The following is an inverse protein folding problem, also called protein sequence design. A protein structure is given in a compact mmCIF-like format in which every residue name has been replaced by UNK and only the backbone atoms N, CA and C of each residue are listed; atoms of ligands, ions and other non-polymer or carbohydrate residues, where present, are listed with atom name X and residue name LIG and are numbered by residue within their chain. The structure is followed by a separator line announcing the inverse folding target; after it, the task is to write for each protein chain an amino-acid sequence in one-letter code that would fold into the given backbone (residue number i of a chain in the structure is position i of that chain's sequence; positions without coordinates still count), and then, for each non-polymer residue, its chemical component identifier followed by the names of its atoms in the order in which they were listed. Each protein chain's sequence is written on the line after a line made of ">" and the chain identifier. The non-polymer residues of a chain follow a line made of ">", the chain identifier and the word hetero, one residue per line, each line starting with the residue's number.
data_IF_902218468070
#
_entry.id   IF_902218468070
#
_cell.length_a   1.000
_cell.length_b   1.000
_cell.length_c   1.000
_cell.angle_alpha   90.00
_cell.angle_beta   90.00
_cell.angle_gamma   90.00
#
_symmetry.space_group_name_H-M   'P 1'
#
loop_
_entity.id
_entity.type
_entity.pdbx_description
1 polymer ?
#
# COMPACT_ATOMS: atom_id res chain seq x y z
N UNK A 1 12.58 5.63 -3.53
CA UNK A 1 11.92 5.49 -4.89
C UNK A 1 10.72 4.56 -5.04
N UNK A 2 11.02 3.34 -4.94
CA UNK A 2 10.58 2.14 -5.13
C UNK A 2 9.25 2.39 -4.63
N UNK A 3 9.52 2.47 -3.05
CA UNK A 3 8.00 3.03 -2.43
C UNK A 3 6.92 4.13 -3.24
N UNK A 4 7.56 4.70 -3.99
CA UNK A 4 6.34 5.72 -4.46
C UNK A 4 5.93 5.47 -5.83
N UNK A 5 7.18 4.61 -6.62
CA UNK A 5 6.31 3.82 -7.72
C UNK A 5 5.30 2.52 -7.18
N UNK A 6 5.46 1.71 -6.45
CA UNK A 6 4.57 1.15 -5.69
C UNK A 6 3.41 1.46 -5.20
N UNK A 7 2.96 3.25 -4.85
CA UNK A 7 1.92 3.60 -4.24
C UNK A 7 1.32 3.94 -5.67
N UNK A 8 1.88 4.46 -6.50
CA UNK A 8 1.39 5.00 -7.79
C UNK A 8 1.18 3.72 -8.91
N UNK A 9 1.67 2.50 -8.68
CA UNK A 9 0.93 1.53 -9.05
C UNK A 9 -0.04 1.17 -8.66
N UNK A 10 -0.23 0.90 -7.23
CA UNK A 10 -1.14 0.57 -5.87
C UNK A 10 -2.66 1.55 -6.48
N UNK A 11 -2.59 2.87 -6.76
CA UNK A 11 -3.44 3.54 -6.91
C UNK A 11 -4.34 2.95 -8.44
N UNK A 12 -3.92 2.14 -9.06
CA UNK A 12 -4.56 1.49 -10.29
C UNK A 12 -5.56 0.18 -9.73
N UNK A 13 -5.57 0.06 -7.91
CA UNK A 13 -5.82 -1.51 -7.40
C UNK A 13 -6.76 -0.65 -6.22
N UNK A 14 -6.72 0.44 -6.20
CA UNK A 14 -7.41 1.16 -4.49
C UNK A 14 -8.80 1.36 -4.91
N UNK A 15 -9.62 1.84 -3.40
CA UNK A 15 -10.98 2.09 -3.57
C UNK A 15 -11.76 2.26 -4.64
N UNK A 16 -11.00 3.49 -5.61
CA UNK A 16 -11.41 3.90 -6.47
C UNK A 16 -11.11 3.69 -7.89
N UNK A 17 -9.58 3.24 -8.57
CA UNK A 17 -8.99 2.76 -9.21
C UNK A 17 -9.02 1.46 -9.83
N UNK A 18 -9.87 0.43 -8.21
CA UNK A 18 -10.39 -0.88 -8.49
C UNK A 18 -11.15 -1.10 -9.80
N UNK A 19 -12.12 0.24 -9.64
CA UNK A 19 -13.38 -0.35 -10.68
C UNK A 19 -12.77 0.28 -12.23
N UNK A 20 -12.14 0.67 -12.08
CA UNK A 20 -11.57 0.76 -13.73
C UNK A 20 -10.97 -0.26 -14.31
N UNK A 21 -11.43 -0.91 -15.53
CA UNK A 21 -10.32 -1.61 -16.18
C UNK A 21 -8.90 -1.32 -16.81
N UNK A 22 -8.56 -2.01 -17.50
CA UNK A 22 -7.18 -2.04 -18.29
C UNK A 22 -7.15 -1.10 -19.05
N UNK A 23 -8.31 -0.69 -19.66
CA UNK A 23 -8.54 0.22 -20.67
C UNK A 23 -8.89 1.92 -20.72
N UNK A 24 -9.46 1.97 -18.78
CA UNK A 24 -9.65 2.75 -17.85
C UNK A 24 -10.86 3.61 -17.80
N UNK A 25 -11.91 2.13 -18.46
CA UNK A 25 -12.78 2.39 -18.46
C UNK A 25 -13.77 1.64 -16.91
N UNK A 26 -14.96 2.87 -16.64
CA UNK A 26 -15.55 2.33 -15.23
C UNK A 26 -16.37 1.09 -15.51
N UNK A 27 -16.09 -0.33 -14.88
CA UNK A 27 -16.61 -1.75 -15.50
C UNK A 27 -16.09 -2.56 -14.27
N UNK A 28 -17.12 -3.26 -13.46
CA UNK A 28 -16.66 -4.39 -12.60
C UNK A 28 -16.24 -5.33 -13.15
N UNK A 29 -15.16 -5.50 -13.01
CA UNK A 29 -14.18 -6.96 -13.74
C UNK A 29 -13.69 -7.74 -12.22
N UNK A 30 -14.10 -7.38 -11.08
CA UNK A 30 -14.08 -8.16 -9.67
C UNK A 30 -15.30 -9.57 -9.99
N UNK A 31 -15.48 -10.40 -9.28
CA UNK A 31 -16.12 -11.54 -9.03
C UNK A 31 -17.02 -10.50 -7.23
N UNK A 32 -18.36 -11.35 -7.55
CA UNK A 32 -18.87 -11.02 -6.24
C UNK A 32 -18.07 -10.74 -4.76
N UNK A 33 -17.37 -12.64 -4.72
CA UNK A 33 -16.68 -12.81 -3.49
C UNK A 33 -15.45 -11.88 -3.53
N UNK A 34 -14.60 -11.82 -4.87
CA UNK A 34 -13.54 -11.01 -4.34
C UNK A 34 -13.80 -9.37 -4.23
N UNK A 35 -14.91 -8.93 -4.45
CA UNK A 35 -15.24 -7.33 -4.35
C UNK A 35 -15.32 -7.69 -2.54
N UNK A 36 -16.53 -8.84 -1.78
CA UNK A 36 -16.60 -8.45 -0.66
C UNK A 36 -15.36 -8.55 0.02
N UNK A 37 -14.17 -9.37 -0.40
CA UNK A 37 -13.15 -9.65 0.58
C UNK A 37 -12.49 -8.10 0.27
N UNK A 38 -12.04 -7.54 -0.39
CA UNK A 38 -11.96 -6.13 -0.84
C UNK A 38 -12.29 -4.74 -0.10
N UNK A 39 -13.50 -4.76 -0.14
CA UNK A 39 -14.41 -4.01 1.15
C UNK A 39 -14.42 -4.22 2.44
N UNK A 40 -13.78 -5.69 2.83
CA UNK A 40 -14.01 -6.29 3.88
C UNK A 40 -12.36 -5.45 4.91
N UNK A 41 -11.10 -5.92 3.61
CA UNK A 41 -9.56 -5.69 4.16
C UNK A 41 -10.02 -4.09 3.97
N UNK A 42 -10.43 -3.06 2.93
CA UNK A 42 -10.20 -1.50 3.10
C UNK A 42 -10.81 -1.02 4.65
N UNK A 43 -12.04 -1.74 5.01
CA UNK A 43 -12.63 -1.27 5.72
C UNK A 43 -11.47 -1.39 7.33
N UNK A 44 -11.09 -2.68 7.08
CA UNK A 44 -10.29 -2.79 8.49
C UNK A 44 -8.67 -1.42 8.15
N UNK A 45 -8.51 -1.44 6.97
CA UNK A 45 -7.39 -0.33 7.24
C UNK A 45 -7.92 1.08 7.42
N UNK A 46 -9.64 1.68 6.76
CA UNK A 46 -9.62 2.66 7.09
C UNK A 46 -10.21 3.09 8.96
N UNK A 47 -10.48 1.56 9.53
CA UNK A 47 -10.61 2.06 11.21
C UNK A 47 -9.35 2.29 11.26
N UNK A 48 -8.18 1.14 11.07
CA UNK A 48 -6.94 1.75 11.49
C UNK A 48 -6.46 3.04 11.64
N UNK A 49 -6.75 3.78 10.52
CA UNK A 49 -6.53 5.04 10.24
C UNK A 49 -7.09 5.43 11.06
N UNK A 50 -8.53 5.62 11.51
CA UNK A 50 -10.06 6.08 12.59
C UNK A 50 -9.27 6.33 13.33
N UNK A 51 -8.45 4.99 14.03
CA UNK A 51 -7.91 5.43 15.47
C UNK A 51 -6.65 6.25 15.49
N UNK A 52 -6.29 6.63 15.06
CA UNK A 52 -5.06 7.55 14.73
C UNK A 52 -5.32 9.24 15.39
N UNK A 53 -4.98 9.70 16.53
CA UNK A 53 -5.24 11.57 16.16
C UNK A 53 -3.73 11.72 15.76
N UNK A 54 -4.19 12.78 14.65
CA UNK A 54 -3.31 13.53 14.25
C UNK A 54 -2.99 14.69 15.06
N UNK A 55 -3.74 15.45 16.26
CA UNK A 55 -3.52 16.00 17.32
C UNK A 55 -4.14 15.80 18.32
N UNK A 56 -4.30 16.44 19.79
CA UNK A 56 -5.10 16.24 20.83
C UNK A 56 -6.48 16.54 19.87
N UNK A 57 -7.44 15.56 20.75
CA UNK A 57 -8.95 15.93 20.28
C UNK A 57 -9.20 15.57 18.49
N UNK A 58 -8.07 15.33 17.90
CA UNK A 58 -8.46 15.27 16.27
C UNK A 58 -8.05 13.94 15.58
N UNK A 59 -8.80 13.38 15.59
CA UNK A 59 -8.95 11.87 14.73
C UNK A 59 -8.70 12.21 12.86
N UNK A 60 -8.20 11.07 12.82
CA UNK A 60 -7.92 10.91 11.33
C UNK A 60 -9.23 10.52 10.84
N UNK A 61 -9.46 11.29 9.56
CA UNK A 61 -10.71 10.28 9.04
C UNK A 61 -10.10 9.34 7.85
N UNK A 62 -10.22 7.91 8.39
CA UNK A 62 -9.72 6.64 7.70
C UNK A 62 -10.37 6.33 6.27
N UNK A 63 -11.67 6.81 6.42
CA UNK A 63 -12.45 6.82 5.07
C UNK A 63 -12.06 7.48 3.76
N UNK A 64 -11.74 8.95 4.48
CA UNK A 64 -11.42 9.80 3.22
C UNK A 64 -9.96 9.24 3.10
N UNK A 65 -9.06 9.17 4.03
CA UNK A 65 -7.71 8.60 3.31
C UNK A 65 -7.63 7.63 2.72
N UNK A 66 -8.35 6.86 2.71
CA UNK A 66 -8.41 5.68 2.15
C UNK A 66 -7.44 4.80 1.37
N UNK A 67 -7.58 5.36 -0.42
CA UNK A 67 -7.18 5.34 -1.41
C UNK A 67 -5.42 5.73 -1.08
N UNK A 68 -5.40 6.95 -0.92
CA UNK A 68 -3.85 6.84 -0.18
C UNK A 68 -3.18 5.99 0.22
N UNK A 69 -3.96 5.56 1.96
CA UNK A 69 -3.42 4.82 2.72
C UNK A 69 -3.29 3.33 2.23
N UNK A 70 -4.18 2.62 1.13
CA UNK A 70 -3.57 1.51 -0.24
C UNK A 70 -2.42 1.91 -0.71
N UNK A 71 -2.38 3.25 -1.01
CA UNK A 71 -1.37 3.37 -1.77
C UNK A 71 -0.18 3.10 -1.05
N UNK A 72 -0.18 3.78 -0.34
CA UNK A 72 1.01 3.59 0.97
C UNK A 72 1.52 2.10 1.87
N UNK A 73 0.48 1.78 1.81
CA UNK A 73 0.63 0.12 2.29
C UNK A 73 1.32 -0.47 1.58
N UNK A 74 0.56 -1.00 0.30
CA UNK A 74 0.43 -1.83 -1.17
C UNK A 74 2.43 -1.26 -1.74
N UNK A 75 2.60 0.36 -1.61
CA UNK A 75 3.71 0.81 -2.18
C UNK A 75 5.19 0.61 -1.26
N UNK A 76 4.70 0.70 0.28
CA UNK A 76 6.09 0.05 0.78
C UNK A 76 6.51 -1.78 1.10
N UNK A 77 4.92 -2.17 0.93
CA UNK A 77 5.47 -3.86 0.58
C UNK A 77 6.25 -4.15 -0.44
N UNK A 78 5.30 -3.90 -1.67
CA UNK A 78 6.10 -3.99 -3.37
C UNK A 78 7.18 -3.52 -2.82
N UNK A 79 7.63 -2.37 -2.95
CA UNK A 79 9.05 -2.56 -2.94
C UNK A 79 10.09 -2.85 -2.08
N UNK A 80 9.44 -3.29 -0.79
CA UNK A 80 10.43 -4.20 0.35
C UNK A 80 10.29 -5.69 -0.32
N UNK A 81 9.52 -5.64 -1.10
CA UNK A 81 9.49 -7.34 -1.97
C UNK A 81 10.55 -7.18 -3.35
N UNK A 82 10.44 -6.18 -3.69
CA UNK A 82 11.65 -5.94 -4.80
C UNK A 82 12.82 -5.66 -4.37
N UNK A 83 13.41 -5.06 -3.21
CA UNK A 83 14.63 -5.28 -2.24
C UNK A 83 14.79 -6.72 -2.18
N UNK A 84 13.83 -7.66 -1.96
CA UNK A 84 14.00 -9.11 -1.08
C UNK A 84 14.68 -9.50 -2.49
N UNK A 85 13.93 -9.69 -3.36
CA UNK A 85 14.47 -10.22 -4.99
C UNK A 85 15.80 -9.53 -5.39
N UNK A 86 15.74 -8.39 -5.25
CA UNK A 86 17.41 -8.15 -5.60
C UNK A 86 18.51 -8.73 -4.62
N UNK A 87 18.11 -8.30 -3.41
CA UNK A 87 19.34 -9.40 -2.39
C UNK A 87 19.59 -10.39 -2.65
N UNK A 88 18.33 -11.36 -3.13
CA UNK A 88 18.86 -12.62 -3.07
C UNK A 88 19.43 -13.09 -4.49
N UNK A 89 19.06 -11.91 -5.61
CA UNK A 89 19.78 -12.22 -6.87
C UNK A 89 21.01 -12.01 -7.07
N UNK A 90 21.46 -10.60 -6.08
CA UNK A 90 22.85 -9.99 -6.45
C UNK A 90 23.67 -9.87 -5.26
N UNK A 91 22.92 -10.75 -3.94
CA UNK A 91 23.95 -11.14 -2.78
C UNK A 91 23.77 -9.57 -1.67
N UNK A 92 24.20 -10.09 -0.58
CA UNK A 92 23.78 -8.61 0.49
C UNK A 92 25.20 -7.71 1.10
N UNK A 93 24.90 -6.43 0.33
CA UNK A 93 25.82 -5.82 0.95
C UNK A 93 26.12 -5.50 1.99
N UNK A 94 27.23 -4.63 2.84
CA UNK A 94 27.77 -4.26 3.85
C UNK A 94 26.31 -3.57 4.86
N UNK A 95 26.23 -3.83 5.90
CA UNK A 95 25.85 -2.87 6.82
C UNK A 95 26.52 -1.10 6.79
N UNK A 96 25.63 -0.53 6.99
CA UNK A 96 26.01 1.04 7.06
C UNK A 96 25.30 1.47 8.17
N UNK A 97 26.71 2.31 9.11
CA UNK A 97 26.08 2.78 10.11
C UNK A 97 25.81 1.87 10.99
N UNK A 98 26.41 0.49 10.82
CA UNK A 98 25.92 -0.48 11.73
C UNK A 98 23.84 -0.85 11.41
N UNK A 99 23.44 -0.56 10.44
CA UNK A 99 22.09 -0.88 9.71
C UNK A 99 22.50 -2.26 8.90
N UNK A 100 21.45 -3.08 8.84
CA UNK A 100 21.13 -3.82 7.83
C UNK A 100 20.43 -3.30 6.73
N UNK A 101 20.20 -3.76 5.28
CA UNK A 101 20.12 -3.14 4.31
C UNK A 101 18.14 -3.05 4.77
N UNK A 102 17.51 -4.12 4.96
CA UNK A 102 16.16 -3.80 5.45
C UNK A 102 15.79 -3.04 6.81
N UNK A 103 16.82 -2.49 7.32
CA UNK A 103 16.81 -1.71 8.47
C UNK A 103 17.13 -0.24 7.77
N UNK A 104 17.59 -0.37 6.87
CA UNK A 104 17.82 1.15 6.27
C UNK A 104 16.72 1.30 5.07
N UNK A 105 15.88 0.63 4.79
CA UNK A 105 14.84 0.87 4.12
C UNK A 105 13.69 0.98 4.22
N UNK A 106 13.41 1.21 6.03
CA UNK A 106 12.36 1.88 6.98
C UNK A 106 12.99 2.98 7.63
#
# INVERSE_FOLDING_TARGET
>A
IGAVIGHEISHCFDDSGSRYDANGNLNNWWTDKDLEQFTALGKQLSDQYSAVSALPDVKLNGEYTLGENIGDLGGVNAAYDGLQLYLAENGRPENIDGFTPEQRFF
#
